data_IF_252054700085
#
_entry.id   IF_252054700085
#
_cell.length_a   1.000
_cell.length_b   1.000
_cell.length_c   1.000
_cell.angle_alpha   90.00
_cell.angle_beta   90.00
_cell.angle_gamma   90.00
#
_symmetry.space_group_name_H-M   'P 1'
#
loop_
_entity.id
_entity.type
_entity.pdbx_description
1 polymer ?
#
# COMPACT_ATOMS: atom_id res chain seq x y z
N UNK A 1 -4.41 -12.04 -36.06
CA UNK A 1 -3.08 -11.79 -36.07
C UNK A 1 -2.27 -11.16 -34.95
N UNK A 2 -1.15 -11.92 -34.30
CA UNK A 2 -0.49 -10.56 -33.63
C UNK A 2 -0.07 -9.55 -34.43
N UNK A 3 0.22 -8.67 -33.19
CA UNK A 3 0.59 -7.33 -33.67
C UNK A 3 1.98 -7.32 -34.83
N UNK A 4 2.96 -7.91 -34.74
CA UNK A 4 4.60 -8.14 -35.49
C UNK A 4 4.20 -8.75 -36.78
N UNK A 5 3.33 -9.55 -36.81
CA UNK A 5 2.44 -10.51 -38.04
C UNK A 5 1.73 -9.38 -38.62
N UNK A 6 0.90 -8.71 -37.98
CA UNK A 6 0.18 -7.85 -38.68
C UNK A 6 0.68 -6.33 -39.07
N UNK A 7 1.85 -6.09 -38.88
CA UNK A 7 3.07 -5.01 -39.20
C UNK A 7 3.32 -5.70 -40.50
N UNK A 8 3.94 -6.37 -40.64
CA UNK A 8 4.37 -7.38 -41.86
C UNK A 8 3.98 -7.42 -42.85
N UNK A 9 2.06 -8.12 -42.63
CA UNK A 9 1.50 -7.79 -43.69
C UNK A 9 1.17 -6.80 -44.30
N UNK A 10 1.11 -5.70 -43.62
CA UNK A 10 0.86 -4.21 -43.73
C UNK A 10 2.19 -3.79 -45.05
N UNK A 11 3.29 -3.88 -44.28
CA UNK A 11 4.53 -3.31 -45.05
C UNK A 11 4.49 -3.95 -46.91
N UNK A 12 4.17 -5.36 -46.58
CA UNK A 12 4.08 -6.23 -47.71
C UNK A 12 2.79 -5.68 -49.05
N UNK A 13 1.40 -5.25 -47.74
CA UNK A 13 0.33 -4.49 -48.97
C UNK A 13 0.62 -3.28 -49.38
N UNK A 14 1.78 -2.57 -48.55
CA UNK A 14 2.23 -1.25 -48.83
C UNK A 14 3.31 -1.04 -49.96
N UNK A 15 4.43 -2.11 -49.82
CA UNK A 15 5.24 -2.02 -50.73
C UNK A 15 5.22 -3.34 -52.10
N UNK A 16 4.51 -4.22 -51.58
CA UNK A 16 4.44 -5.64 -52.08
C UNK A 16 3.35 -5.21 -53.43
N UNK A 17 2.15 -5.29 -52.97
CA UNK A 17 1.01 -4.94 -53.47
C UNK A 17 0.91 -4.12 -54.33
N UNK A 18 1.69 -2.82 -53.73
CA UNK A 18 1.89 -1.25 -54.18
C UNK A 18 0.61 -0.48 -53.91
N UNK A 19 0.32 -0.43 -53.17
CA UNK A 19 -0.85 0.27 -52.05
C UNK A 19 -0.23 2.04 -51.92
N UNK A 20 1.05 1.99 -51.55
CA UNK A 20 2.12 3.13 -51.11
C UNK A 20 1.98 4.52 -52.25
N UNK A 21 2.12 3.43 -53.91
CA UNK A 21 2.21 4.04 -54.88
C UNK A 21 0.99 5.20 -55.24
N UNK A 22 -0.38 5.00 -54.62
CA UNK A 22 -1.58 5.69 -54.99
C UNK A 22 -1.21 6.73 -53.82
N UNK A 23 -0.07 6.81 -52.98
CA UNK A 23 -0.28 8.03 -52.08
C UNK A 23 0.97 8.62 -52.77
N UNK A 24 1.69 8.46 -53.49
CA UNK A 24 3.36 8.98 -54.03
C UNK A 24 2.42 10.52 -55.27
N UNK A 25 3.51 11.40 -55.19
CA UNK A 25 3.65 12.52 -56.47
C UNK A 25 2.18 13.21 -56.59
N UNK A 26 1.86 13.45 -55.16
CA UNK A 26 0.35 14.37 -54.90
C UNK A 26 -0.82 13.10 -55.81
N UNK A 27 -1.01 12.12 -55.11
CA UNK A 27 -1.96 10.77 -56.02
C UNK A 27 -2.15 10.46 -57.12
N UNK A 28 -1.04 10.89 -57.66
CA UNK A 28 -1.07 11.15 -59.09
C UNK A 28 -1.33 9.56 -59.72
N UNK A 29 -1.02 8.47 -58.96
CA UNK A 29 -1.54 6.84 -59.27
C UNK A 29 -3.33 6.64 -58.79
N UNK A 30 -3.75 7.40 -57.95
CA UNK A 30 -4.89 7.17 -57.68
C UNK A 30 -6.02 7.36 -58.43
N UNK A 31 -5.12 8.75 -59.18
CA UNK A 31 -5.99 9.62 -60.52
C UNK A 31 -6.15 8.62 -61.62
N UNK A 32 -5.32 8.10 -62.05
CA UNK A 32 -4.80 6.82 -62.71
C UNK A 32 -5.46 5.91 -62.68
N UNK A 33 -6.06 5.62 -61.22
CA UNK A 33 -6.74 4.52 -61.09
C UNK A 33 -8.71 5.17 -61.30
N UNK A 34 -8.96 6.29 -60.81
CA UNK A 34 -10.21 6.90 -61.01
C UNK A 34 -10.60 6.97 -62.73
N UNK A 35 -9.33 7.45 -63.78
CA UNK A 35 -9.66 6.75 -65.24
C UNK A 35 -9.84 5.77 -65.38
N UNK A 36 -9.37 4.62 -64.83
CA UNK A 36 -9.44 2.94 -65.55
C UNK A 36 -11.27 3.11 -65.09
N UNK A 37 -11.40 3.07 -63.72
CA UNK A 37 -12.60 2.59 -63.21
C UNK A 37 -13.64 3.42 -64.16
N UNK A 38 -13.17 5.16 -64.45
CA UNK A 38 -14.09 5.46 -65.49
C UNK A 38 -14.66 4.81 -66.87
N UNK A 39 -13.66 4.88 -67.38
CA UNK A 39 -13.41 3.74 -68.78
C UNK A 39 -14.21 2.70 -68.19
N UNK A 40 -13.71 1.51 -67.70
CA UNK A 40 -14.42 0.41 -67.02
C UNK A 40 -16.13 0.63 -66.93
N UNK A 41 -16.55 2.08 -66.35
CA UNK A 41 -17.92 2.29 -66.25
C UNK A 41 -18.47 2.30 -67.56
N UNK A 42 -17.86 3.39 -68.37
CA UNK A 42 -18.14 3.31 -69.89
C UNK A 42 -18.26 2.44 -70.43
N UNK A 43 -17.65 1.05 -70.56
CA UNK A 43 -17.58 0.06 -71.28
C UNK A 43 -18.49 -0.75 -70.54
N UNK A 44 -19.29 -0.88 -69.34
CA UNK A 44 -20.13 -2.12 -68.71
C UNK A 44 -21.07 -1.45 -68.04
N UNK A 45 -21.29 -0.32 -67.76
CA UNK A 45 -22.38 0.47 -67.21
C UNK A 45 -22.27 1.89 -67.43
N UNK A 46 -22.93 1.76 -69.15
CA UNK A 46 -22.73 3.33 -69.80
C UNK A 46 -23.63 4.15 -69.65
N UNK A 47 -25.14 3.79 -69.20
CA UNK A 47 -26.31 4.47 -68.70
C UNK A 47 -25.81 5.15 -67.43
N UNK A 48 -25.34 4.21 -66.95
CA UNK A 48 -24.76 5.19 -65.17
C UNK A 48 -23.35 5.82 -65.52
N UNK A 49 -22.59 5.55 -66.45
CA UNK A 49 -21.35 6.28 -66.75
C UNK A 49 -22.04 7.59 -67.10
N UNK A 50 -22.94 7.70 -68.03
CA UNK A 50 -23.54 8.63 -68.73
C UNK A 50 -24.05 9.97 -67.69
N UNK A 51 -25.13 8.88 -67.04
CA UNK A 51 -25.93 10.00 -65.91
C UNK A 51 -24.94 10.24 -64.78
N UNK A 52 -23.69 9.66 -64.89
CA UNK A 52 -22.64 10.78 -63.92
C UNK A 52 -21.76 11.84 -64.55
N UNK A 53 -21.41 11.43 -65.45
CA UNK A 53 -21.21 12.97 -66.80
C UNK A 53 -21.93 14.06 -66.41
N UNK A 54 -23.70 13.70 -66.75
CA UNK A 54 -24.87 14.75 -66.78
C UNK A 54 -24.48 15.39 -65.40
N UNK A 55 -24.49 15.03 -64.27
CA UNK A 55 -24.24 15.06 -63.31
C UNK A 55 -22.81 15.92 -62.34
N UNK A 56 -21.66 15.90 -63.42
CA UNK A 56 -20.48 15.98 -62.88
C UNK A 56 -20.08 16.01 -62.10
N UNK A 57 -20.02 13.89 -61.80
CA UNK A 57 -20.33 13.14 -60.77
C UNK A 57 -18.96 12.59 -60.81
N UNK A 58 -17.76 13.29 -61.02
CA UNK A 58 -16.36 12.29 -60.75
C UNK A 58 -16.28 11.11 -60.01
N UNK A 59 -15.77 9.99 -60.45
CA UNK A 59 -14.75 8.91 -59.33
C UNK A 59 -13.96 9.48 -58.38
N UNK A 60 -13.13 10.51 -58.10
CA UNK A 60 -12.46 11.23 -56.97
C UNK A 60 -13.24 11.59 -55.76
N UNK A 61 -14.75 11.68 -56.28
CA UNK A 61 -15.70 12.16 -55.17
C UNK A 61 -16.45 10.89 -54.42
N UNK A 62 -16.04 9.73 -55.09
CA UNK A 62 -16.52 8.57 -54.09
C UNK A 62 -15.98 7.69 -54.34
N UNK A 63 -14.87 7.24 -54.88
CA UNK A 63 -14.50 6.13 -54.63
C UNK A 63 -12.79 6.50 -54.22
N UNK A 64 -12.50 7.67 -53.97
CA UNK A 64 -11.36 7.54 -53.04
C UNK A 64 -11.09 6.87 -51.70
N UNK A 65 -11.71 6.98 -51.27
CA UNK A 65 -11.18 5.43 -49.86
C UNK A 65 -11.36 3.93 -50.55
N UNK A 66 -11.99 3.95 -51.44
CA UNK A 66 -11.95 2.59 -51.96
C UNK A 66 -10.40 1.97 -52.13
N UNK A 67 -10.36 2.37 -52.98
CA UNK A 67 -8.80 2.41 -53.49
C UNK A 67 -8.04 2.53 -51.97
N UNK A 68 -7.38 3.78 -51.93
CA UNK A 68 -6.71 4.11 -50.15
C UNK A 68 -6.94 2.94 -49.53
N UNK A 69 -7.71 2.95 -49.04
CA UNK A 69 -8.38 2.42 -47.88
C UNK A 69 -8.69 0.93 -48.14
N UNK A 70 -8.56 0.60 -48.91
CA UNK A 70 -9.27 -0.83 -49.47
C UNK A 70 -10.63 -1.42 -48.98
N UNK A 71 -11.66 -0.35 -49.29
CA UNK A 71 -13.00 -0.18 -48.69
C UNK A 71 -12.75 -0.33 -46.73
N UNK A 72 -11.72 -0.51 -45.99
CA UNK A 72 -12.06 -0.64 -44.87
C UNK A 72 -12.27 0.25 -43.82
N UNK A 73 -12.52 1.77 -44.34
CA UNK A 73 -13.18 2.98 -43.96
C UNK A 73 -14.60 3.11 -43.61
N UNK A 74 -14.81 2.79 -44.51
CA UNK A 74 -16.29 2.36 -44.04
C UNK A 74 -17.80 1.35 -44.67
N UNK A 75 -17.14 0.33 -44.97
CA UNK A 75 -18.03 -1.05 -45.12
C UNK A 75 -17.64 -1.86 -43.91
N UNK A 76 -18.42 -2.58 -43.80
CA UNK A 76 -18.64 -3.57 -42.75
C UNK A 76 -17.40 -4.64 -42.63
N UNK A 77 -16.77 -4.93 -41.94
CA UNK A 77 -15.71 -5.94 -41.30
C UNK A 77 -16.16 -7.34 -41.72
N UNK A 78 -17.17 -7.86 -42.24
CA UNK A 78 -17.21 -9.59 -43.39
C UNK A 78 -17.18 -9.30 -44.32
N UNK A 79 -17.39 -8.06 -45.15
CA UNK A 79 -17.32 -8.03 -46.34
C UNK A 79 -15.63 -7.60 -46.60
N UNK A 80 -15.65 -6.86 -45.93
CA UNK A 80 -13.88 -6.17 -46.17
C UNK A 80 -12.86 -7.50 -45.94
N UNK A 81 -12.78 -8.26 -44.86
CA UNK A 81 -12.23 -9.34 -44.76
C UNK A 81 -11.82 -10.41 -46.28
N UNK A 82 -13.60 -10.51 -47.06
CA UNK A 82 -13.44 -11.28 -47.89
C UNK A 82 -12.30 -9.99 -48.81
N UNK A 83 -12.80 -9.10 -48.87
CA UNK A 83 -12.26 -8.08 -50.05
C UNK A 83 -10.25 -8.34 -49.37
N UNK A 84 -9.88 -8.42 -48.48
CA UNK A 84 -8.73 -8.80 -48.18
C UNK A 84 -8.23 -10.20 -48.92
N UNK A 85 -8.65 -10.91 -48.30
CA UNK A 85 -8.31 -12.60 -49.07
C UNK A 85 -8.42 -12.45 -50.18
N UNK A 86 -8.71 -11.71 -51.11
CA UNK A 86 -8.76 -11.43 -52.95
C UNK A 86 -7.86 -10.95 -52.92
N UNK A 87 -7.50 -9.58 -52.59
CA UNK A 87 -6.32 -8.80 -52.41
C UNK A 87 -5.28 -9.10 -52.56
N UNK A 88 -4.87 -10.20 -51.33
CA UNK A 88 -3.70 -11.08 -51.09
C UNK A 88 -3.87 -12.42 -51.93
N UNK A 89 -4.48 -12.56 -52.74
CA UNK A 89 -4.66 -13.43 -53.89
C UNK A 89 -4.37 -12.84 -54.95
N UNK A 90 -5.27 -12.35 -55.63
CA UNK A 90 -4.88 -11.84 -56.89
C UNK A 90 -4.78 -10.66 -56.78
N UNK A 91 -4.14 -9.59 -56.13
CA UNK A 91 -3.86 -8.35 -56.12
C UNK A 91 -4.53 -7.01 -56.16
N UNK A 92 -3.95 -6.11 -56.00
CA UNK A 92 -4.83 -4.80 -56.25
C UNK A 92 -5.55 -4.47 -57.42
N UNK A 93 -5.64 -5.14 -58.54
CA UNK A 93 -6.92 -4.95 -59.28
C UNK A 93 -8.46 -5.60 -58.80
N UNK A 94 -8.27 -6.38 -57.95
CA UNK A 94 -9.61 -6.34 -57.17
C UNK A 94 -10.77 -5.45 -57.07
N UNK A 95 -9.68 -4.23 -56.36
CA UNK A 95 -10.68 -2.98 -56.16
C UNK A 95 -11.53 -2.53 -56.90
N UNK A 96 -11.08 -3.20 -58.38
CA UNK A 96 -12.02 -2.53 -59.57
C UNK A 96 -13.22 -3.41 -60.14
N UNK A 97 -13.17 -4.84 -59.19
CA UNK A 97 -13.92 -5.71 -59.10
C UNK A 97 -15.37 -5.36 -58.89
N UNK A 98 -14.52 -4.84 -57.23
CA UNK A 98 -15.32 -4.53 -56.45
C UNK A 98 -16.19 -3.25 -56.27
N UNK A 99 -15.58 -2.72 -56.81
CA UNK A 99 -15.90 -1.23 -57.40
C UNK A 99 -17.21 -1.27 -58.59
N UNK A 100 -16.46 -2.10 -59.38
CA UNK A 100 -17.91 -2.28 -60.45
C UNK A 100 -19.14 -3.11 -60.00
N UNK A 101 -18.67 -4.19 -59.22
CA UNK A 101 -19.82 -4.82 -58.38
C UNK A 101 -20.57 -4.19 -57.45
N UNK A 102 -20.23 -3.00 -57.03
CA UNK A 102 -21.24 -2.14 -55.64
C UNK A 102 -22.18 -1.34 -57.12
N UNK A 103 -21.41 -0.77 -57.94
CA UNK A 103 -22.09 0.18 -58.97
C UNK A 103 -23.08 -0.39 -59.76
N UNK A 104 -22.96 -1.92 -60.44
CA UNK A 104 -23.96 -2.27 -60.69
C UNK A 104 -25.06 -3.23 -59.99
N UNK A 105 -24.79 -3.47 -58.99
CA UNK A 105 -25.69 -3.88 -57.71
C UNK A 105 -26.91 -2.93 -57.10
N UNK A 106 -25.92 -1.47 -57.60
CA UNK A 106 -26.47 0.03 -56.91
C UNK A 106 -26.96 0.94 -58.15
N UNK A 107 -27.37 0.11 -59.45
CA UNK A 107 -27.64 1.15 -60.64
C UNK A 107 -28.72 1.66 -60.17
N UNK A 108 -29.93 0.93 -60.41
CA UNK A 108 -31.32 2.05 -60.40
C UNK A 108 -31.14 2.84 -59.36
N UNK A 109 -30.73 2.58 -58.04
CA UNK A 109 -30.99 3.44 -57.43
C UNK A 109 -29.97 4.82 -57.47
N UNK A 110 -28.89 4.49 -58.27
CA UNK A 110 -27.89 5.82 -58.55
C UNK A 110 -28.45 6.59 -59.97
N UNK A 111 -28.78 6.18 -60.79
CA UNK A 111 -30.04 6.77 -62.20
C UNK A 111 -30.91 7.27 -61.59
N UNK A 112 -31.55 7.35 -60.35
CA UNK A 112 -32.67 8.26 -60.02
C UNK A 112 -32.10 9.28 -59.12
N UNK A 113 -30.88 9.19 -58.51
CA UNK A 113 -30.51 10.32 -57.52
C UNK A 113 -29.60 11.34 -58.86
N UNK A 114 -29.95 12.51 -57.61
CA UNK A 114 -29.29 13.50 -58.28
C UNK A 114 -28.11 14.07 -57.77
N UNK A 115 -27.05 14.59 -57.83
CA UNK A 115 -25.71 15.10 -57.37
C UNK A 115 -25.40 14.73 -56.00
N UNK A 116 -26.09 15.10 -55.26
CA UNK A 116 -25.80 15.20 -53.55
C UNK A 116 -26.49 13.68 -53.33
N UNK A 117 -27.59 13.39 -53.66
CA UNK A 117 -28.32 12.01 -53.42
C UNK A 117 -27.34 10.52 -54.05
N UNK A 118 -26.74 10.90 -55.21
CA UNK A 118 -25.46 10.01 -55.16
C UNK A 118 -24.68 10.25 -54.03
N UNK A 119 -24.00 10.92 -53.75
CA UNK A 119 -22.97 11.38 -52.25
C UNK A 119 -23.21 10.52 -51.10
N UNK A 120 -24.77 11.11 -50.99
CA UNK A 120 -25.48 10.74 -49.60
C UNK A 120 -25.59 9.06 -50.08
N UNK A 121 -25.94 8.60 -50.91
CA UNK A 121 -26.12 6.60 -51.24
C UNK A 121 -24.75 6.49 -50.64
N UNK A 122 -23.69 6.75 -51.21
CA UNK A 122 -22.11 6.32 -51.27
C UNK A 122 -21.86 6.11 -50.16
N UNK A 123 -21.46 7.21 -49.42
CA UNK A 123 -21.22 7.41 -48.04
C UNK A 123 -22.16 6.53 -46.79
N UNK A 124 -23.70 6.73 -46.98
CA UNK A 124 -24.67 5.81 -46.05
C UNK A 124 -25.43 5.02 -46.24
N UNK A 125 -25.94 5.07 -47.48
CA UNK A 125 -26.91 3.90 -48.08
C UNK A 125 -26.01 2.56 -48.01
N UNK A 126 -25.12 2.41 -49.43
CA UNK A 126 -24.62 1.70 -49.75
C UNK A 126 -23.76 0.47 -49.04
N UNK A 127 -22.58 1.39 -47.80
CA UNK A 127 -22.22 0.35 -47.22
C UNK A 127 -23.53 -0.64 -45.78
N UNK A 128 -24.43 0.28 -45.42
CA UNK A 128 -25.34 -0.51 -44.92
C UNK A 128 -25.94 -2.11 -45.46
N UNK A 129 -25.89 -1.62 -47.01
CA UNK A 129 -26.22 -3.28 -47.65
C UNK A 129 -25.86 -4.51 -47.37
N UNK A 130 -24.68 -4.25 -46.77
CA UNK A 130 -22.79 -5.05 -46.86
C UNK A 130 -22.94 -5.49 -45.66
N UNK A 131 -23.87 -5.46 -44.46
CA UNK A 131 -23.91 -6.02 -43.14
C UNK A 131 -24.08 -7.09 -42.66
N UNK A 132 -24.89 -7.61 -44.20
CA UNK A 132 -25.06 -8.88 -43.29
C UNK A 132 -24.41 -9.57 -44.54
N UNK A 133 -23.62 -10.69 -43.54
CA UNK A 133 -22.60 -11.76 -44.44
C UNK A 133 -23.20 -12.06 -46.04
N UNK A 134 -24.40 -12.73 -45.88
CA UNK A 134 -24.96 -13.42 -47.43
C UNK A 134 -25.03 -12.18 -48.31
N UNK A 135 -24.89 -10.66 -48.26
CA UNK A 135 -24.99 -9.81 -49.25
C UNK A 135 -23.50 -9.53 -49.44
N UNK A 136 -22.38 -9.78 -48.24
CA UNK A 136 -21.38 -9.48 -48.52
C UNK A 136 -21.00 -10.45 -49.34
N UNK A 137 -20.85 -11.88 -49.26
CA UNK A 137 -20.58 -12.81 -49.75
C UNK A 137 -21.14 -13.36 -51.74
N UNK A 138 -22.36 -12.21 -52.08
CA UNK A 138 -23.05 -11.99 -53.00
C UNK A 138 -22.47 -11.16 -54.01
N UNK A 139 -22.28 -10.30 -53.06
CA UNK A 139 -21.29 -9.20 -53.78
C UNK A 139 -20.14 -9.69 -54.29
N UNK A 140 -19.08 -10.30 -53.12
CA UNK A 140 -18.07 -10.84 -53.78
C UNK A 140 -17.69 -11.87 -55.10
N UNK A 141 -18.71 -12.78 -54.83
CA UNK A 141 -19.26 -13.86 -56.58
C UNK A 141 -19.65 -12.85 -57.40
N UNK A 142 -20.50 -11.80 -57.37
CA UNK A 142 -20.89 -10.58 -58.44
C UNK A 142 -18.92 -10.53 -58.54
N UNK A 143 -18.50 -9.49 -58.00
CA UNK A 143 -16.87 -9.20 -58.52
C UNK A 143 -16.29 -9.91 -58.98
N UNK A 144 -16.40 -11.35 -58.42
CA UNK A 144 -15.46 -12.38 -59.04
C UNK A 144 -15.60 -12.80 -60.89
N UNK A 145 -16.81 -12.59 -61.14
CA UNK A 145 -17.12 -12.73 -62.68
C UNK A 145 -17.46 -11.44 -63.05
N UNK A 146 -17.37 -10.16 -62.82
CA UNK A 146 -17.06 -8.81 -63.55
C UNK A 146 -15.64 -9.04 -64.34
N UNK A 147 -15.44 -9.06 -65.57
CA UNK A 147 -14.16 -9.57 -66.35
C UNK A 147 -14.12 -7.47 -66.42
N UNK A 148 -12.52 -7.68 -65.73
CA UNK A 148 -11.35 -6.96 -65.67
C UNK A 148 -10.03 -6.64 -66.64
N UNK A 149 -10.22 -6.91 -67.56
CA UNK A 149 -8.71 -7.74 -68.09
C UNK A 149 -7.22 -7.15 -67.99
N UNK A 150 -6.72 -7.65 -67.40
CA UNK A 150 -5.04 -6.67 -67.15
C UNK A 150 -4.79 -5.79 -68.63
N UNK A 151 -4.89 -6.52 -69.36
CA UNK A 151 -4.31 -5.82 -70.20
C UNK A 151 -5.51 -4.51 -71.03
N UNK A 152 -6.71 -4.63 -70.58
CA UNK A 152 -7.48 -3.07 -70.88
C UNK A 152 -7.28 -1.69 -69.58
N UNK A 153 -7.06 -2.55 -68.23
CA UNK A 153 -6.20 -1.57 -67.53
C UNK A 153 -4.91 -0.69 -67.83
N UNK A 154 -4.25 -1.85 -68.20
CA UNK A 154 -2.53 -1.27 -68.89
C UNK A 154 -3.01 -0.17 -70.19
N UNK A 155 -3.88 -0.74 -70.94
CA UNK A 155 -4.25 0.33 -71.84
C UNK A 155 -4.61 1.90 -71.68
N UNK A 156 -5.86 1.83 -70.61
CA UNK A 156 -6.08 3.23 -70.28
C UNK A 156 -4.70 3.78 -69.69
N UNK A 157 -4.09 2.89 -68.41
CA UNK A 157 -3.05 3.58 -67.73
C UNK A 157 -2.04 4.34 -68.99
N UNK A 158 -2.06 3.97 -70.18
CA UNK A 158 -1.19 4.30 -71.13
C UNK A 158 -1.80 5.86 -71.41
N UNK A 159 -3.04 5.91 -71.92
CA UNK A 159 -4.02 6.56 -72.27
C UNK A 159 -4.43 7.80 -71.03
N UNK A 160 -3.88 7.59 -70.23
CA UNK A 160 -4.19 8.32 -68.84
C UNK A 160 -2.77 9.23 -69.22
N UNK A 161 -1.91 8.41 -68.97
CA UNK A 161 -0.31 8.92 -68.95
C UNK A 161 -0.14 10.00 -70.32
N UNK A 162 -0.85 9.65 -71.65
CA UNK A 162 -0.55 10.41 -72.87
C UNK A 162 -1.35 11.55 -72.38
N UNK A 163 -2.35 11.76 -72.14
CA UNK A 163 -3.74 12.33 -71.93
C UNK A 163 -2.77 13.99 -70.89
N UNK A 164 -2.54 13.10 -69.87
CA UNK A 164 -1.58 14.21 -68.98
C UNK A 164 -0.22 14.74 -69.64
N UNK A 165 0.78 14.01 -70.24
CA UNK A 165 2.01 14.28 -70.71
C UNK A 165 1.13 15.76 -71.75
N UNK A 166 0.28 15.64 -72.53
CA UNK A 166 -0.56 16.10 -73.41
C UNK A 166 -1.13 17.99 -72.67
N UNK A 167 -1.43 17.42 -71.81
CA UNK A 167 -1.90 18.73 -70.70
C UNK A 167 -0.59 19.17 -70.45
N UNK A 168 0.28 19.06 -69.67
CA UNK A 168 1.45 19.01 -69.04
C UNK A 168 1.93 20.38 -70.68
N UNK A 169 2.17 19.84 -71.66
CA UNK A 169 3.11 20.21 -72.91
C UNK A 169 1.87 21.20 -73.56
N UNK A 170 0.90 21.46 -72.92
CA UNK A 170 -0.68 22.62 -73.72
C UNK A 170 -0.22 23.92 -72.44
N UNK A 171 0.26 23.35 -71.08
CA UNK A 171 0.75 24.38 -70.20
C UNK A 171 1.74 25.23 -70.36
N UNK A 172 1.82 25.88 -70.38
CA UNK A 172 2.69 27.50 -70.36
C UNK A 172 3.95 27.29 -69.24
N UNK A 173 5.33 26.64 -69.72
CA UNK A 173 6.19 26.32 -69.02
C UNK A 173 6.07 27.88 -67.92
N UNK A 174 6.62 28.47 -68.03
CA UNK A 174 6.55 29.65 -67.18
C UNK A 174 5.17 30.10 -66.03
N UNK A 175 4.66 29.79 -66.57
CA UNK A 175 3.15 29.53 -65.45
C UNK A 175 3.41 28.39 -64.80
N UNK A 176 3.10 27.77 -65.05
CA UNK A 176 3.77 25.99 -64.42
C UNK A 176 5.05 26.45 -62.99
N UNK A 177 6.16 27.03 -63.62
CA UNK A 177 7.24 27.53 -62.37
C UNK A 177 6.78 28.11 -61.72
N UNK A 178 6.05 29.58 -62.37
CA UNK A 178 5.69 30.08 -61.41
C UNK A 178 4.89 29.76 -60.21
N UNK A 179 3.91 28.81 -60.33
CA UNK A 179 2.67 28.52 -59.58
C UNK A 179 3.92 27.47 -58.53
N UNK A 180 4.67 26.77 -59.17
CA UNK A 180 5.81 26.37 -58.27
C UNK A 180 6.77 26.26 -56.96
N UNK A 181 7.25 27.63 -57.99
CA UNK A 181 7.51 28.21 -57.09
C UNK A 181 7.27 29.24 -55.93
N UNK A 182 5.95 29.57 -56.11
CA UNK A 182 5.12 30.18 -55.21
C UNK A 182 4.41 29.11 -54.36
N UNK A 183 4.15 28.22 -54.51
CA UNK A 183 4.03 26.41 -53.75
C UNK A 183 5.30 26.08 -52.64
N UNK A 184 6.68 26.40 -53.27
CA UNK A 184 7.27 26.14 -52.82
C UNK A 184 7.73 27.29 -51.22
N UNK A 185 7.80 28.14 -52.16
CA UNK A 185 8.36 29.57 -50.65
C UNK A 185 6.93 29.61 -49.76
N UNK A 186 5.67 28.84 -49.87
CA UNK A 186 4.59 28.88 -49.08
C UNK A 186 5.07 27.86 -48.18
N UNK A 187 5.52 26.98 -48.69
CA UNK A 187 6.18 25.97 -47.79
C UNK A 187 7.11 26.05 -47.27
N UNK A 188 7.70 27.10 -47.67
CA UNK A 188 9.24 27.50 -46.97
C UNK A 188 9.25 27.46 -46.03
N UNK A 189 7.97 28.82 -45.91
CA UNK A 189 7.68 29.78 -44.67
C UNK A 189 7.19 29.03 -44.14
N UNK A 190 6.38 28.20 -44.08
CA UNK A 190 5.51 27.16 -43.08
C UNK A 190 6.32 26.38 -42.32
N UNK A 191 7.69 25.93 -42.82
CA UNK A 191 8.72 25.00 -42.64
C UNK A 191 9.60 25.91 -41.63
N UNK A 192 9.87 27.13 -42.01
CA UNK A 192 10.24 27.94 -40.89
C UNK A 192 9.79 28.34 -40.01
N UNK A 193 8.63 28.47 -40.06
CA UNK A 193 7.56 29.10 -38.93
C UNK A 193 7.45 27.99 -37.58
N UNK A 194 7.13 26.46 -38.39
CA UNK A 194 7.25 25.36 -37.57
C UNK A 194 8.91 25.08 -36.99
N UNK A 195 9.95 24.88 -37.27
CA UNK A 195 11.06 25.32 -37.15
C UNK A 195 11.20 26.31 -35.58
N UNK A 196 10.69 27.50 -35.96
CA UNK A 196 10.84 28.28 -35.63
C UNK A 196 10.08 27.73 -33.78
N UNK A 197 8.65 27.76 -33.92
CA UNK A 197 7.65 27.39 -32.89
C UNK A 197 7.99 25.81 -31.91
N UNK A 198 8.96 24.65 -32.67
CA UNK A 198 10.13 24.47 -32.14
C UNK A 198 11.18 24.30 -30.94
N UNK A 199 11.61 24.76 -31.75
CA UNK A 199 13.00 25.65 -31.37
C UNK A 199 12.35 26.13 -29.75
N UNK A 200 11.62 27.11 -29.83
CA UNK A 200 10.92 27.77 -28.87
C UNK A 200 10.34 26.87 -27.68
N UNK A 201 9.50 26.36 -27.97
CA UNK A 201 9.27 25.06 -27.08
C UNK A 201 10.29 24.24 -26.78
N UNK A 202 11.81 23.80 -27.43
CA UNK A 202 12.63 23.06 -26.90
C UNK A 202 13.32 23.31 -25.96
N UNK A 203 13.34 25.62 -26.15
CA UNK A 203 14.39 25.97 -25.34
C UNK A 203 13.30 26.19 -24.10
N UNK A 204 11.78 26.82 -24.25
CA UNK A 204 11.14 26.42 -22.75
C UNK A 204 11.26 25.01 -22.17
N UNK A 205 10.96 24.00 -23.10
CA UNK A 205 11.27 22.60 -21.72
C UNK A 205 12.43 22.27 -20.91
N UNK A 206 13.53 22.86 -21.70
CA UNK A 206 14.91 22.89 -21.07
C UNK A 206 15.14 23.79 -19.98
N UNK A 207 14.56 25.43 -20.33
CA UNK A 207 13.98 25.53 -19.06
C UNK A 207 13.67 25.03 -17.52
N UNK A 208 12.68 24.54 -18.28
CA UNK A 208 11.68 24.08 -16.80
C UNK A 208 12.42 23.14 -16.64
N UNK A 209 13.17 21.92 -17.41
CA UNK A 209 13.66 20.65 -16.64
C UNK A 209 14.82 21.19 -15.93
N UNK A 210 15.80 22.10 -16.58
CA UNK A 210 16.72 22.59 -15.55
C UNK A 210 16.00 23.53 -14.86
N UNK A 211 15.23 23.83 -13.92
CA UNK A 211 14.42 24.52 -12.80
C UNK A 211 13.96 23.63 -11.65
N UNK A 212 13.42 22.38 -12.51
CA UNK A 212 13.29 20.67 -11.64
C UNK A 212 14.58 20.36 -11.23
N UNK A 213 15.75 20.17 -11.79
CA UNK A 213 16.84 19.90 -11.76
C UNK A 213 17.65 20.51 -10.40
N UNK A 214 17.41 21.54 -10.57
CA UNK A 214 17.84 22.36 -9.57
C UNK A 214 17.08 22.33 -7.81
N UNK A 215 16.04 22.33 -8.01
CA UNK A 215 14.59 21.97 -6.93
C UNK A 215 15.33 20.30 -7.02
N UNK A 216 15.45 19.47 -7.43
CA UNK A 216 15.72 18.05 -6.97
C UNK A 216 17.25 18.33 -5.96
N UNK A 217 18.14 18.99 -6.70
CA UNK A 217 19.72 18.94 -5.89
C UNK A 217 19.58 19.75 -4.96
N UNK A 218 18.75 20.59 -4.31
CA UNK A 218 18.54 21.22 -3.14
C UNK A 218 17.61 20.28 -2.04
N UNK A 219 16.54 19.71 -2.36
CA UNK A 219 15.92 18.76 -1.83
C UNK A 219 16.57 17.79 -1.43
N UNK A 220 17.74 17.10 -2.55
CA UNK A 220 19.18 15.86 -2.02
C UNK A 220 19.72 16.66 -0.55
N UNK A 221 20.13 17.55 -1.13
CA UNK A 221 21.03 18.46 -0.36
C UNK A 221 20.91 18.83 1.34
N UNK A 222 19.37 19.12 1.53
CA UNK A 222 18.29 19.28 2.28
C UNK A 222 18.47 17.86 3.08
N UNK A 223 17.39 16.88 2.66
CA UNK A 223 17.67 15.03 3.16
C UNK A 223 19.25 15.07 3.32
N UNK A 224 19.88 15.03 2.48
CA UNK A 224 21.53 14.54 3.18
C UNK A 224 21.97 14.91 4.46
N UNK A 225 21.68 16.28 4.69
CA UNK A 225 22.18 16.86 6.27
C UNK A 225 20.50 16.72 7.33
N UNK A 226 19.83 16.19 7.17
CA UNK A 226 18.81 15.68 7.71
C UNK A 226 19.22 14.14 7.99
N UNK A 227 20.06 13.48 7.50
CA UNK A 227 20.09 12.00 7.29
C UNK A 227 21.35 11.80 8.24
N UNK A 228 22.42 13.03 8.19
CA UNK A 228 23.54 13.27 8.69
C UNK A 228 23.51 13.06 10.39
N UNK A 229 22.18 14.60 10.33
CA UNK A 229 21.84 15.01 11.78
C UNK A 229 21.11 13.79 13.00
N UNK A 230 20.33 12.97 11.73
CA UNK A 230 19.65 11.84 12.24
C UNK A 230 20.28 10.76 12.82
N UNK A 231 21.29 10.16 11.88
CA UNK A 231 22.22 9.06 12.47
C UNK A 231 23.42 9.52 13.16
N UNK A 232 23.82 10.83 13.82
CA UNK A 232 24.73 11.33 14.89
C UNK A 232 23.88 11.02 16.35
N UNK A 233 22.48 11.63 15.77
CA UNK A 233 21.74 11.61 17.61
C UNK A 233 21.38 9.55 17.38
N UNK A 234 20.98 9.34 16.78
CA UNK A 234 21.21 7.84 16.84
C UNK A 234 22.35 7.25 17.69
N UNK A 235 23.72 7.50 16.88
CA UNK A 235 24.64 6.84 17.68
C UNK A 235 24.64 7.32 19.27
N UNK A 236 24.33 8.76 19.34
CA UNK A 236 24.34 9.18 20.97
C UNK A 236 23.56 8.21 21.75
N UNK A 237 22.13 8.33 21.28
CA UNK A 237 21.25 7.30 21.80
C UNK A 237 21.44 5.90 22.05
N UNK A 238 22.44 5.15 20.52
CA UNK A 238 22.77 3.66 21.26
C UNK A 238 23.78 3.73 22.33
N UNK A 239 24.77 5.05 22.08
CA UNK A 239 25.60 4.78 23.26
C UNK A 239 25.10 4.89 24.58
N UNK A 240 23.82 6.03 24.99
CA UNK A 240 22.96 6.33 26.16
C UNK A 240 22.60 4.99 26.28
N UNK A 241 21.72 4.73 25.69
CA UNK A 241 21.21 2.95 26.08
C UNK A 241 22.23 1.80 26.46
N UNK A 242 23.48 1.53 26.10
CA UNK A 242 24.71 1.05 26.34
C UNK A 242 25.24 1.25 27.93
N UNK A 243 25.20 2.33 27.84
CA UNK A 243 25.58 2.71 29.39
C UNK A 243 24.12 2.40 30.50
N UNK A 244 22.96 2.80 29.95
CA UNK A 244 21.91 2.51 31.09
C UNK A 244 22.00 1.01 31.46
N UNK A 245 22.23 0.21 30.14
CA UNK A 245 22.36 -1.66 30.07
C UNK A 245 23.64 -1.85 31.01
N UNK A 246 24.35 -1.02 31.12
CA UNK A 246 25.50 -1.39 32.02
C UNK A 246 25.19 -1.23 33.68
N UNK A 247 24.67 0.13 33.71
CA UNK A 247 24.46 0.47 35.16
C UNK A 247 23.43 -0.74 35.61
N UNK A 248 22.10 -0.63 34.87
CA UNK A 248 21.40 -1.80 35.21
C UNK A 248 21.95 -3.27 35.42
N UNK A 249 22.66 -3.52 34.67
CA UNK A 249 23.52 -4.86 35.15
C UNK A 249 23.98 -4.97 36.27
N UNK A 250 24.92 -3.86 36.52
CA UNK A 250 25.84 -3.12 38.21
C UNK A 250 24.23 -3.26 38.72
N UNK A 251 23.72 -2.79 38.86
CA UNK A 251 22.47 -2.43 40.08
C UNK A 251 21.89 -4.35 40.30
N UNK A 252 21.48 -4.90 39.48
CA UNK A 252 21.10 -6.17 39.11
C UNK A 252 22.66 -7.04 40.23
N UNK A 253 23.41 -6.77 39.78
CA UNK A 253 24.80 -7.86 40.54
C UNK A 253 24.63 -7.48 41.91
N UNK A 254 24.33 -6.24 42.46
CA UNK A 254 24.62 -5.47 43.75
C UNK A 254 23.20 -5.94 44.34
N UNK A 255 22.07 -6.04 43.63
CA UNK A 255 20.93 -6.74 44.51
C UNK A 255 20.46 -8.09 44.51
N UNK A 256 21.31 -8.69 44.04
CA UNK A 256 21.76 -10.51 44.02
C UNK A 256 22.90 -10.65 45.15
N UNK A 257 23.85 -10.31 45.04
CA UNK A 257 24.71 -9.93 46.18
C UNK A 257 24.29 -10.24 47.56
N UNK A 258 22.91 -8.75 47.67
CA UNK A 258 22.01 -8.68 48.63
C UNK A 258 21.15 -9.76 49.53
N UNK A 259 20.66 -10.11 48.67
CA UNK A 259 19.64 -11.11 48.85
C UNK A 259 20.63 -12.66 48.81
N UNK A 260 21.49 -12.52 48.70
CA UNK A 260 22.27 -13.72 48.57
C UNK A 260 22.67 -13.73 50.23
N UNK A 261 23.59 -12.37 50.69
CA UNK A 261 23.71 -12.25 52.01
C UNK A 261 22.61 -12.16 52.68
N UNK A 262 20.91 -11.78 52.64
CA UNK A 262 20.30 -11.86 53.34
C UNK A 262 19.40 -13.21 53.43
N UNK A 263 19.30 -14.16 52.94
CA UNK A 263 19.20 -15.46 52.43
C UNK A 263 20.29 -16.28 53.57
N UNK A 264 21.51 -16.20 53.11
CA UNK A 264 22.33 -16.71 54.26
C UNK A 264 22.29 -16.29 55.95
N UNK A 265 21.48 -14.75 56.00
CA UNK A 265 21.28 -14.47 57.43
C UNK A 265 20.12 -15.24 58.02
N UNK A 266 19.28 -15.19 56.95
CA UNK A 266 17.71 -15.98 57.59
C UNK A 266 18.03 -17.09 57.60
N UNK A 267 18.94 -18.05 56.88
CA UNK A 267 19.54 -19.68 57.26
C UNK A 267 19.87 -19.94 58.74
N UNK A 268 20.96 -18.62 58.93
CA UNK A 268 21.77 -18.39 60.32
C UNK A 268 21.01 -18.73 61.22
N UNK A 269 19.72 -17.57 61.41
CA UNK A 269 19.22 -17.17 62.48
C UNK A 269 18.39 -18.33 62.37
N UNK A 270 17.51 -19.23 61.12
CA UNK A 270 16.80 -20.11 61.62
C UNK A 270 17.20 -21.25 61.95
N UNK A 271 18.58 -21.61 61.81
CA UNK A 271 19.34 -22.57 62.49
C UNK A 271 19.42 -22.19 64.23
N UNK A 272 19.66 -21.03 64.63
CA UNK A 272 20.60 -20.82 65.64
C UNK A 272 18.61 -20.67 66.60
N UNK A 273 17.59 -20.78 66.10
CA UNK A 273 16.47 -20.63 66.69
C UNK A 273 16.44 -21.97 66.99
N UNK A 274 16.36 -22.57 65.88
CA UNK A 274 15.60 -24.17 66.23
C UNK A 274 16.78 -24.67 66.96
N UNK A 275 18.31 -24.89 67.35
CA UNK A 275 19.02 -25.17 68.47
C UNK A 275 18.43 -24.46 69.98
N UNK A 276 18.04 -23.15 69.65
CA UNK A 276 17.34 -22.44 70.72
C UNK A 276 16.47 -24.00 71.16
N UNK A 277 15.46 -23.69 69.95
CA UNK A 277 13.97 -24.77 70.67
C UNK A 277 14.78 -26.35 70.88
N UNK A 278 15.26 -26.30 70.09
CA UNK A 278 15.75 -28.03 71.10
C UNK A 278 16.65 -27.45 72.80
N UNK A 279 17.53 -27.07 72.61
CA UNK A 279 18.05 -26.76 74.49
C UNK A 279 16.58 -26.66 75.18
N UNK A 280 15.93 -25.48 74.74
CA UNK A 280 14.60 -25.09 75.71
C UNK A 280 13.65 -26.66 76.18
N UNK A 281 13.40 -27.13 75.09
CA UNK A 281 12.82 -28.40 75.00
C UNK A 281 13.63 -29.62 76.29
N UNK A 282 15.08 -29.45 75.89
CA UNK A 282 15.89 -30.36 76.76
C UNK A 282 16.06 -30.22 77.94
N UNK A 283 15.99 -28.82 78.40
CA UNK A 283 15.67 -28.00 79.77
C UNK A 283 14.89 -28.72 80.55
N UNK A 284 13.55 -28.34 79.51
CA UNK A 284 12.25 -28.66 80.25
C UNK A 284 12.00 -30.18 80.67
N UNK A 285 12.65 -30.69 79.92
CA UNK A 285 12.56 -32.31 80.13
C UNK A 285 13.29 -32.66 81.00
N UNK A 286 14.60 -32.39 81.22
CA UNK A 286 15.05 -32.29 82.63
C UNK A 286 14.89 -31.61 84.02
N UNK A 287 14.24 -30.70 83.85
CA UNK A 287 13.38 -29.68 84.58
C UNK A 287 11.87 -30.58 85.40
N UNK A 288 11.33 -31.43 84.52
CA UNK A 288 10.24 -32.01 84.47
C UNK A 288 10.72 -33.46 85.07
N UNK A 289 11.92 -33.91 84.92
CA UNK A 289 12.92 -35.80 85.26
C UNK A 289 12.83 -35.23 86.57
N UNK A 290 14.01 -33.23 86.98
CA UNK A 290 13.99 -33.45 88.25
C UNK A 290 13.04 -32.62 89.52
N UNK A 291 11.72 -32.38 88.66
CA UNK A 291 10.51 -32.10 89.67
C UNK A 291 9.81 -33.36 89.93
N UNK A 292 9.92 -34.81 89.48
CA UNK A 292 9.33 -35.77 89.30
C UNK A 292 10.34 -36.00 90.53
N UNK A 293 11.80 -36.58 90.54
CA UNK A 293 12.50 -36.86 91.28
C UNK A 293 12.65 -36.62 92.99
N UNK A 294 12.43 -35.25 92.56
CA UNK A 294 12.51 -34.71 93.98
C UNK A 294 10.84 -34.67 94.59
N UNK A 295 9.85 -35.24 93.86
CA UNK A 295 8.62 -35.40 94.63
C UNK A 295 8.54 -36.31 94.67
N UNK A 296 8.80 -37.69 93.91
CA UNK A 296 9.32 -38.79 94.52
C UNK A 296 10.14 -39.13 95.91
N UNK A 297 11.02 -38.01 96.14
CA UNK A 297 12.09 -38.37 97.18
C UNK A 297 11.37 -37.33 98.52
N UNK A 298 10.71 -36.68 98.06
CA UNK A 298 9.62 -35.99 99.35
C UNK A 298 8.36 -36.44 99.63
N UNK A 299 8.06 -37.50 99.04
CA UNK A 299 6.51 -38.69 98.98
C UNK A 299 7.64 -39.59 99.83
N UNK A 300 8.99 -39.86 99.63
CA UNK A 300 9.59 -41.18 100.68
C UNK A 300 10.45 -40.41 101.62
N UNK A 301 10.31 -39.58 102.47
CA UNK A 301 10.83 -38.89 103.12
C UNK A 301 9.44 -38.53 104.15
N UNK A 302 8.29 -38.15 103.30
CA UNK A 302 6.97 -37.88 103.56
C UNK A 302 6.45 -39.27 104.83
N UNK A 303 6.57 -40.12 103.78
CA UNK A 303 6.82 -41.65 104.26
C UNK A 303 7.51 -41.91 105.21
N UNK A 304 8.65 -42.02 105.65
CA UNK A 304 9.48 -42.42 106.52
C UNK A 304 8.90 -41.29 107.84
N UNK A 305 8.36 -39.91 107.16
CA UNK A 305 8.52 -39.29 108.84
C UNK A 305 6.54 -39.52 109.14
N UNK A 306 5.78 -39.81 108.09
CA UNK A 306 4.93 -40.87 109.03
C UNK A 306 4.63 -42.02 109.69
N UNK A 307 5.69 -42.50 109.48
CA UNK A 307 5.95 -44.21 110.18
C UNK A 307 6.76 -44.09 111.16
N UNK A 308 7.20 -42.49 111.82
CA UNK A 308 7.65 -42.43 113.18
C UNK A 308 6.47 -41.64 113.90
N UNK A 309 6.75 -42.75 115.05
CA UNK A 309 5.67 -42.54 116.84
C UNK A 309 5.42 -41.17 117.07
N UNK A 310 6.79 -40.03 116.97
CA UNK A 310 6.98 -39.01 117.39
C UNK A 310 6.80 -38.08 116.45
N UNK A 311 7.07 -38.35 115.05
CA UNK A 311 7.00 -36.88 114.32
C UNK A 311 5.41 -37.13 113.50
N UNK A 312 4.58 -37.96 113.44
CA UNK A 312 3.57 -37.89 113.04
C UNK A 312 2.69 -37.24 113.75
N UNK A 313 3.26 -36.81 115.16
CA UNK A 313 2.61 -36.13 116.01
C UNK A 313 2.43 -34.52 116.30
N UNK A 314 3.36 -34.27 115.19
CA UNK A 314 3.71 -32.52 115.33
C UNK A 314 3.57 -32.34 113.39
N UNK A 315 3.71 -32.92 112.83
CA UNK A 315 3.43 -32.54 111.52
C UNK A 315 1.89 -32.90 110.46
N UNK A 316 1.16 -32.14 110.13
CA UNK A 316 -0.14 -32.31 109.41
C UNK A 316 0.14 -33.48 108.24
N UNK A 317 -0.68 -34.22 107.06
CA UNK A 317 0.02 -35.17 106.00
C UNK A 317 0.03 -34.19 105.06
N UNK A 318 -0.15 -32.42 105.20
CA UNK A 318 0.64 -31.67 104.35
C UNK A 318 1.63 -31.19 104.67
N UNK A 319 2.27 -31.30 105.76
CA UNK A 319 3.73 -30.77 106.34
C UNK A 319 3.94 -29.55 106.99
N UNK A 320 2.78 -29.49 107.56
CA UNK A 320 2.65 -27.93 108.53
C UNK A 320 2.40 -28.14 110.34
N UNK A 321 3.20 -27.95 111.02
CA UNK A 321 2.73 -27.77 112.61
C UNK A 321 1.44 -26.69 113.11
N UNK A 322 1.11 -27.17 114.46
CA UNK A 322 -0.40 -26.57 114.79
C UNK A 322 0.50 -25.95 116.71
N UNK A 323 -0.13 -24.34 116.43
CA UNK A 323 0.82 -23.76 117.09
C UNK A 323 0.04 -23.48 119.24
N UNK A 324 1.30 -22.67 119.75
CA UNK A 324 0.76 -21.79 120.68
C UNK A 324 1.79 -20.45 120.97
N UNK A 325 1.39 -19.63 120.85
CA UNK A 325 1.54 -18.08 120.86
C UNK A 325 1.68 -17.31 121.97
N UNK A 326 3.32 -16.19 121.89
CA UNK A 326 2.84 -14.86 122.68
C UNK A 326 3.98 -13.81 122.37
N UNK A 327 3.53 -12.70 121.66
CA UNK A 327 4.21 -11.57 121.20
C UNK A 327 5.33 -10.75 121.52
N UNK A 328 5.67 -10.68 120.49
CA UNK A 328 6.27 -8.98 120.61
C UNK A 328 6.41 -7.83 119.22
N UNK A 329 6.23 -7.07 119.30
CA UNK A 329 6.32 -5.94 118.29
C UNK A 329 7.51 -5.78 117.57
N UNK A 330 7.65 -5.51 116.49
CA UNK A 330 8.51 -4.25 115.39
C UNK A 330 9.02 -4.97 115.14
N UNK A 331 10.01 -3.68 113.62
CA UNK A 331 11.01 -4.05 112.85
C UNK A 331 10.38 -5.13 111.86
N UNK A 332 10.64 -5.03 110.42
CA UNK A 332 10.93 -3.72 109.52
C UNK A 332 12.06 -3.79 108.97
N UNK A 333 11.94 -4.08 107.53
CA UNK A 333 12.87 -4.01 106.93
C UNK A 333 13.68 -5.29 105.90
N UNK A 334 13.67 -6.27 105.25
CA UNK A 334 14.22 -6.98 104.89
C UNK A 334 13.62 -7.77 103.46
N UNK A 335 12.40 -7.98 103.53
CA UNK A 335 11.06 -8.03 102.20
C UNK A 335 10.37 -7.06 101.20
N UNK A 336 11.45 -6.18 101.43
CA UNK A 336 11.26 -4.77 100.50
C UNK A 336 12.26 -4.77 99.16
N UNK A 337 13.32 -4.70 99.34
CA UNK A 337 14.60 -5.09 98.08
C UNK A 337 14.59 -6.35 97.42
N UNK A 338 14.08 -7.45 97.72
CA UNK A 338 13.73 -8.14 96.53
C UNK A 338 12.33 -8.21 95.92
N UNK A 339 11.44 -7.72 96.53
CA UNK A 339 9.95 -7.51 96.12
C UNK A 339 9.92 -6.05 95.14
N UNK A 340 10.90 -5.07 95.52
CA UNK A 340 11.05 -3.93 95.18
C UNK A 340 12.08 -3.99 93.88
N UNK A 341 12.87 -4.62 93.94
CA UNK A 341 13.67 -5.21 92.74
C UNK A 341 12.93 -5.63 91.28
N UNK A 342 12.00 -7.08 92.33
CA UNK A 342 11.32 -7.77 91.26
C UNK A 342 10.59 -6.57 90.70
N UNK A 343 9.57 -5.51 91.38
CA UNK A 343 8.73 -4.46 90.57
C UNK A 343 9.43 -3.66 89.64
N UNK A 344 11.04 -3.25 89.76
CA UNK A 344 11.73 -2.23 88.91
C UNK A 344 12.47 -3.12 88.03
N UNK A 345 12.39 -4.43 88.14
CA UNK A 345 12.67 -5.34 86.92
C UNK A 345 11.18 -5.28 86.14
N UNK A 346 9.91 -5.52 86.65
CA UNK A 346 8.81 -5.61 86.04
C UNK A 346 8.80 -3.82 85.46
N UNK A 347 8.88 -3.00 85.78
CA UNK A 347 8.60 -1.87 85.31
C UNK A 347 9.48 -1.84 84.39
N UNK A 348 10.76 -2.14 84.36
CA UNK A 348 11.79 -1.89 83.38
C UNK A 348 11.44 -2.57 81.72
N UNK A 349 11.05 -4.15 82.29
CA UNK A 349 9.70 -4.98 81.02
C UNK A 349 9.41 -4.29 80.55
N UNK A 350 8.11 -3.63 81.56
CA UNK A 350 6.87 -2.52 81.02
C UNK A 350 7.80 -1.69 80.26
N UNK A 351 8.57 -1.15 80.57
CA UNK A 351 9.21 0.26 80.06
C UNK A 351 9.97 -0.14 78.31
N UNK A 352 10.62 -0.96 78.34
CA UNK A 352 10.98 -1.62 76.91
C UNK A 352 9.71 -2.37 75.97
N UNK A 353 8.75 -3.37 76.83
CA UNK A 353 7.97 -3.53 76.03
C UNK A 353 7.15 -2.40 75.01
N UNK A 354 6.63 -1.17 76.05
CA UNK A 354 5.90 0.33 75.46
C UNK A 354 7.20 0.63 74.79
N UNK A 355 8.86 1.00 74.54
CA UNK A 355 9.12 1.11 73.51
C UNK A 355 9.31 0.67 72.21
N UNK A 356 9.25 -0.80 72.47
CA UNK A 356 9.25 -1.60 71.35
C UNK A 356 7.88 -1.96 70.52
N UNK A 357 6.90 -1.70 71.26
CA UNK A 357 6.01 -1.48 70.85
C UNK A 357 5.51 -0.12 70.03
N UNK A 358 6.51 1.08 70.47
CA UNK A 358 6.32 2.43 69.72
C UNK A 358 7.55 2.24 68.53
N UNK A 359 8.57 1.80 68.57
CA UNK A 359 9.13 0.96 67.46
C UNK A 359 8.47 0.43 66.29
N UNK A 360 7.50 -0.44 66.94
CA UNK A 360 6.48 -1.01 65.53
C UNK A 360 5.90 -0.86 65.16
N UNK A 361 4.94 0.65 65.89
CA UNK A 361 3.83 1.57 65.11
C UNK A 361 4.51 2.63 64.20
N UNK A 362 6.07 3.13 64.47
CA UNK A 362 6.59 3.30 63.76
C UNK A 362 7.22 3.27 62.48
N UNK A 363 7.42 1.47 62.83
CA UNK A 363 7.73 0.94 61.45
C UNK A 363 6.54 0.70 60.53
N UNK A 364 5.30 0.27 61.26
CA UNK A 364 4.92 0.29 60.24
C UNK A 364 4.10 1.12 59.90
N UNK A 365 4.38 2.45 60.18
CA UNK A 365 3.74 3.85 59.87
C UNK A 365 4.67 4.18 58.53
N UNK A 366 6.22 3.99 58.86
CA UNK A 366 6.92 3.98 57.25
C UNK A 366 6.64 3.27 56.77
N UNK A 367 6.23 2.17 56.80
CA UNK A 367 5.81 0.84 55.87
C UNK A 367 4.60 0.97 54.79
N UNK A 368 4.01 1.93 55.50
CA UNK A 368 2.17 2.51 55.17
C UNK A 368 2.72 3.51 54.36
N UNK A 369 3.60 4.40 55.00
CA UNK A 369 4.23 5.98 53.91
C UNK A 369 4.44 4.88 52.35
N UNK A 370 5.88 4.06 52.58
CA UNK A 370 6.69 3.17 51.60
C UNK A 370 5.71 3.24 50.14
N UNK A 371 4.24 1.89 50.92
CA UNK A 371 3.37 1.67 50.38
C UNK A 371 2.51 2.70 49.58
N UNK A 372 1.96 3.52 50.02
CA UNK A 372 1.91 4.35 49.44
C UNK A 372 2.51 5.34 48.31
N UNK A 373 3.40 5.70 48.77
CA UNK A 373 4.58 6.17 47.58
C UNK A 373 4.89 5.05 46.65
N UNK A 374 4.60 3.94 46.91
CA UNK A 374 4.66 3.12 45.56
C UNK A 374 3.99 3.38 44.78
N UNK A 375 2.37 3.42 45.06
CA UNK A 375 1.14 3.16 44.78
C UNK A 375 1.25 4.35 43.77
N UNK A 376 1.62 5.38 44.28
CA UNK A 376 2.04 6.90 43.48
C UNK A 376 2.44 7.26 42.02
N UNK A 377 3.76 6.34 42.63
CA UNK A 377 4.95 6.16 41.60
C UNK A 377 4.97 5.56 40.58
N UNK A 378 3.61 3.98 41.08
CA UNK A 378 3.18 3.53 39.86
C UNK A 378 1.96 3.93 38.64
N UNK A 379 1.26 4.63 39.96
CA UNK A 379 -0.03 5.19 38.60
C UNK A 379 1.01 6.64 38.03
N UNK A 380 1.76 7.02 38.07
CA UNK A 380 2.70 8.20 37.47
C UNK A 380 3.59 7.31 36.08
N UNK A 381 4.21 6.07 36.42
CA UNK A 381 4.35 5.43 35.77
C UNK A 381 3.41 4.78 34.75
N UNK A 382 2.36 4.22 35.22
CA UNK A 382 1.37 3.89 34.27
C UNK A 382 0.56 5.41 33.21
N UNK A 383 0.31 6.33 33.90
CA UNK A 383 0.25 7.50 32.98
C UNK A 383 0.69 7.82 32.11
N UNK A 384 2.06 7.84 32.55
CA UNK A 384 3.26 8.27 30.98
C UNK A 384 3.20 6.99 30.32
N UNK A 385 3.56 5.70 30.35
CA UNK A 385 3.03 5.05 29.69
C UNK A 385 1.98 5.40 28.85
N UNK A 386 0.85 5.57 29.34
CA UNK A 386 -0.97 5.69 28.37
C UNK A 386 -0.41 7.13 27.30
N UNK A 387 0.54 8.03 28.18
CA UNK A 387 0.25 9.24 27.60
C UNK A 387 1.34 9.14 26.47
N UNK A 388 2.43 7.97 26.55
CA UNK A 388 3.30 8.00 25.46
C UNK A 388 2.71 6.98 24.39
N UNK A 389 1.94 5.67 24.61
CA UNK A 389 1.57 4.96 23.83
C UNK A 389 0.17 5.99 22.79
N UNK A 390 -0.16 6.85 23.26
CA UNK A 390 -1.36 7.74 22.75
C UNK A 390 -0.57 8.77 21.47
N UNK A 391 0.60 9.33 22.23
CA UNK A 391 0.84 10.56 21.72
C UNK A 391 2.00 9.83 20.30
N UNK A 392 2.22 8.86 20.50
CA UNK A 392 3.12 7.74 19.41
C UNK A 392 2.44 7.02 18.35
N UNK A 393 1.10 6.39 18.71
CA UNK A 393 -0.37 5.83 17.70
C UNK A 393 -0.73 7.12 17.01
N UNK A 394 -1.12 8.05 17.77
CA UNK A 394 -1.36 9.47 17.15
C UNK A 394 -0.38 10.26 16.13
N UNK A 395 0.88 9.95 16.04
CA UNK A 395 1.70 10.47 15.63
C UNK A 395 2.18 9.27 14.54
N UNK A 396 2.12 8.64 14.01
CA UNK A 396 1.89 7.54 13.45
C UNK A 396 0.72 7.52 12.55
N UNK A 397 -0.21 7.54 13.20
CA UNK A 397 -1.32 7.84 12.39
C UNK A 397 -1.61 9.04 11.08
N UNK A 398 -1.05 10.31 12.17
CA UNK A 398 -0.69 11.62 11.31
C UNK A 398 0.47 11.16 9.89
N UNK A 399 1.35 10.57 10.27
CA UNK A 399 2.24 9.94 9.03
C UNK A 399 1.62 9.16 7.82
N UNK A 400 1.21 8.49 8.09
CA UNK A 400 0.02 7.31 7.34
C UNK A 400 -1.08 7.83 6.57
N UNK A 401 -0.92 9.59 6.11
CA UNK A 401 -2.20 9.81 5.77
C UNK A 401 -2.94 8.95 4.51
N UNK A 402 -4.14 8.99 5.66
CA UNK A 402 -5.30 8.37 4.33
C UNK A 402 -6.56 9.16 4.95
N UNK A 403 -6.57 10.12 3.84
CA UNK A 403 -7.75 11.02 3.78
C UNK A 403 -9.02 9.75 3.09
N UNK A 404 -10.28 9.63 3.76
CA UNK A 404 -11.18 8.79 3.46
C UNK A 404 -11.60 10.01 2.08
N UNK A 405 -11.17 9.42 0.98
CA UNK A 405 -12.38 10.18 -0.14
C UNK A 405 -13.30 9.74 0.04
N UNK A 406 -14.40 11.46 -0.01
CA UNK A 406 -15.76 11.65 -0.32
C UNK A 406 -16.44 10.88 -1.31
N UNK A 407 -17.52 10.15 -1.39
CA UNK A 407 -18.03 9.61 -2.54
C UNK A 407 -18.56 10.35 -3.88
N UNK A 408 -18.66 10.27 -5.28
CA UNK A 408 -19.37 11.50 -6.10
C UNK A 408 -20.45 12.03 -5.82
N UNK A 409 -20.80 12.70 -5.71
CA UNK A 409 -22.48 13.15 -5.63
C UNK A 409 -23.03 12.92 -7.44
N UNK A 410 -24.17 12.65 -7.13
CA UNK A 410 -25.31 12.32 -8.36
C UNK A 410 -25.36 13.22 -9.02
N UNK A 411 -25.91 13.32 -10.35
CA UNK A 411 -26.63 14.72 -10.50
C UNK A 411 -27.69 14.72 -10.50
N UNK A 412 -28.09 16.38 -10.15
CA UNK A 412 -29.57 16.53 -10.03
C UNK A 412 -30.24 17.22 -11.33
N UNK A 413 -31.23 16.88 -11.59
CA UNK A 413 -31.83 17.57 -12.60
C UNK A 413 -32.21 19.22 -12.91
N UNK A 414 -31.91 19.88 -13.68
CA UNK A 414 -32.28 21.83 -13.40
C UNK A 414 -33.49 21.82 -13.25
N UNK A 415 -33.30 22.64 -12.24
CA UNK A 415 -34.93 23.51 -11.81
C UNK A 415 -35.27 24.98 -12.96
N UNK A 416 -36.26 24.73 -13.94
CA UNK A 416 -36.81 25.93 -14.02
C UNK A 416 -36.64 27.30 -13.30
N UNK A 417 -35.90 28.05 -13.81
CA UNK A 417 -36.27 29.52 -13.61
C UNK A 417 -37.52 30.48 -14.17
N UNK A 418 -38.64 30.74 -13.84
CA UNK A 418 -39.41 31.58 -14.50
C UNK A 418 -38.37 33.18 -14.33
#
# INVERSE_FOLDING_TARGET
>A
MPEEQAFCVLVKIMCNYGLRDLYKNNFEDLHCKFYQLEKLMQEQLPDLYNHFCDLNLEAHMYASQWFLTLFTAKFPLCMVFHIIDLLLCEGLNIIFHVALALLKTSKEDLLQADFEGALKFFRVQLPKRYRAEENARRLMEQACNIKVPTKKLKKYEKEYQAMRENQLQQEDPMDRYKRENRRLQEASMRLEQENDDLAHELVTSKIALRNDLDQAEDKADVLNKELLLTKQRLVETEEEKRKQEEETAQLKEVFRKQLEKAEYEIKKTTAIIAEYKQICSQLSTRLEKQQAASKEELEAVKGKMMACKHCSDIFSKEGALKPAAVSREDQGIEADDEKDSLKKQLREMELELAQTKLQLVEAKCKIQELEHQRGALMNEIQAAKNSWFSKTLNSIKTATGTQPLQPPQAPQPPKEST
#
